data_IF_888447468769
#
_entry.id   IF_888447468769
#
_cell.length_a   1.000
_cell.length_b   1.000
_cell.length_c   1.000
_cell.angle_alpha   90.00
_cell.angle_beta   90.00
_cell.angle_gamma   90.00
#
_symmetry.space_group_name_H-M   'P 1'
#
loop_
_entity.id
_entity.type
_entity.pdbx_description
1 polymer ?
#
# COMPACT_ATOMS: atom_id res chain seq x y z
N UNK A 1 -9.10 20.91 -14.36
CA UNK A 1 -10.54 20.93 -13.33
C UNK A 1 -9.73 21.55 -12.09
N UNK A 2 -10.60 21.94 -11.44
CA UNK A 2 -10.10 22.84 -10.34
C UNK A 2 -10.26 21.42 -9.05
N UNK A 3 -8.60 21.47 -8.48
CA UNK A 3 -8.13 20.17 -7.77
C UNK A 3 -8.38 20.42 -6.53
N UNK A 4 -9.77 19.97 -5.66
CA UNK A 4 -10.72 20.57 -5.00
C UNK A 4 -10.16 18.87 -3.90
N UNK A 5 -9.71 17.82 -4.47
CA UNK A 5 -9.31 17.28 -3.21
C UNK A 5 -7.81 16.68 -4.52
N UNK A 6 -6.50 16.71 -3.38
CA UNK A 6 -5.59 15.75 -3.55
C UNK A 6 -5.73 14.72 -4.31
N UNK A 7 -5.88 14.55 -5.49
CA UNK A 7 -6.26 12.98 -6.75
C UNK A 7 -5.40 12.36 -6.46
N UNK A 8 -3.57 13.33 -7.28
CA UNK A 8 -2.62 12.14 -7.13
C UNK A 8 -2.62 11.40 -6.19
N UNK A 9 -2.66 11.77 -4.87
CA UNK A 9 -1.96 10.92 -4.14
C UNK A 9 -3.06 10.14 -4.19
N UNK A 10 -4.13 10.24 -3.79
CA UNK A 10 -5.08 9.43 -3.38
C UNK A 10 -5.16 8.83 -3.93
N UNK A 11 -5.24 8.54 -5.14
CA UNK A 11 -5.52 7.49 -6.24
C UNK A 11 -4.43 6.99 -7.09
N UNK A 12 -3.34 7.79 -7.10
CA UNK A 12 -2.03 7.27 -7.58
C UNK A 12 -2.13 7.32 -8.96
N UNK A 13 -0.89 7.01 -10.17
CA UNK A 13 -0.86 7.02 -11.17
C UNK A 13 -0.04 6.14 -11.64
N UNK A 14 -0.38 5.61 -12.96
CA UNK A 14 0.77 4.62 -13.27
C UNK A 14 0.57 5.41 -14.83
N UNK A 15 2.11 5.63 -15.30
CA UNK A 15 2.15 6.48 -16.72
C UNK A 15 3.68 6.01 -17.11
N UNK A 16 3.55 5.66 -18.65
CA UNK A 16 4.67 5.71 -19.16
C UNK A 16 4.61 6.20 -20.33
N UNK A 17 5.87 7.11 -20.99
CA UNK A 17 6.50 8.24 -21.48
C UNK A 17 6.97 8.06 -22.51
N UNK A 18 7.41 8.89 -22.97
CA UNK A 18 9.15 8.62 -23.63
C UNK A 18 10.44 9.07 -23.27
N UNK A 19 11.05 8.44 -22.41
CA UNK A 19 12.34 8.38 -21.79
C UNK A 19 11.60 8.74 -20.13
N UNK A 20 10.70 8.68 -19.88
CA UNK A 20 10.36 8.70 -18.28
C UNK A 20 9.22 7.34 -17.82
N UNK A 21 9.16 7.26 -17.04
CA UNK A 21 7.95 6.36 -16.34
C UNK A 21 7.66 6.97 -14.88
N UNK A 22 6.51 6.59 -14.27
CA UNK A 22 5.88 7.44 -13.10
C UNK A 22 5.17 6.08 -12.64
N UNK A 23 5.07 5.82 -11.52
CA UNK A 23 4.42 5.04 -10.34
C UNK A 23 4.00 5.56 -9.19
N UNK A 24 3.09 6.41 -9.35
CA UNK A 24 2.45 6.45 -7.65
C UNK A 24 1.85 5.70 -7.18
N UNK A 25 1.71 5.31 -5.99
CA UNK A 25 0.65 4.41 -5.23
C UNK A 25 -0.27 5.40 -4.77
N UNK A 26 -1.40 4.15 -4.57
CA UNK A 26 -3.03 5.04 -3.98
C UNK A 26 -2.77 5.50 -2.24
N UNK A 27 -2.92 6.70 -1.91
CA UNK A 27 -2.94 6.90 -0.17
C UNK A 27 -4.32 7.15 0.52
N UNK A 28 -4.30 7.05 1.59
CA UNK A 28 -5.61 7.33 2.64
C UNK A 28 -5.57 8.42 2.60
N UNK A 29 -7.28 9.30 2.21
CA UNK A 29 -7.64 10.86 1.94
C UNK A 29 -7.10 11.26 3.41
N UNK A 30 -7.79 10.45 4.19
CA UNK A 30 -7.89 11.49 5.98
C UNK A 30 -6.21 11.69 6.14
N UNK A 31 -5.51 10.63 6.04
CA UNK A 31 -3.97 10.73 6.22
C UNK A 31 -3.30 11.73 5.32
N UNK A 32 -3.54 11.87 4.01
CA UNK A 32 -2.96 12.96 3.00
C UNK A 32 -3.78 14.58 3.60
N UNK A 33 -5.05 14.46 3.75
CA UNK A 33 -5.60 16.28 4.28
C UNK A 33 -4.76 16.25 5.85
N UNK A 34 -4.73 15.10 6.77
CA UNK A 34 -3.71 15.31 7.65
C UNK A 34 -2.28 16.40 7.19
N UNK A 35 -1.93 15.54 7.02
CA UNK A 35 0.01 16.17 6.20
C UNK A 35 -0.78 17.45 5.92
N UNK A 36 -1.63 17.70 4.59
CA UNK A 36 -1.56 19.11 3.84
C UNK A 36 -2.12 20.29 5.16
N UNK A 37 -2.94 19.76 6.06
CA UNK A 37 -3.19 20.39 7.26
C UNK A 37 -1.25 20.99 8.25
N UNK A 38 -0.96 19.78 8.56
CA UNK A 38 0.07 20.27 8.84
C UNK A 38 1.48 20.82 8.25
N UNK A 39 1.50 20.71 6.83
CA UNK A 39 1.97 21.93 5.88
C UNK A 39 1.70 22.80 5.43
N UNK A 40 0.22 23.53 6.04
CA UNK A 40 -0.09 24.38 6.13
C UNK A 40 0.11 25.70 7.47
N UNK A 41 0.15 24.56 8.57
CA UNK A 41 0.42 25.19 9.80
C UNK A 41 1.72 25.20 9.85
N UNK A 42 2.92 24.56 9.12
CA UNK A 42 4.19 24.63 9.26
C UNK A 42 4.92 24.57 7.81
N UNK A 43 4.85 25.48 7.47
CA UNK A 43 5.21 25.66 5.73
C UNK A 43 6.67 24.96 5.52
N UNK A 44 7.95 24.85 6.70
CA UNK A 44 8.93 24.28 6.58
C UNK A 44 8.90 22.56 7.23
N UNK A 45 7.84 22.07 7.84
CA UNK A 45 7.70 20.96 8.12
C UNK A 45 8.47 19.96 7.03
N UNK A 46 9.37 18.94 7.08
CA UNK A 46 9.99 18.23 6.36
C UNK A 46 9.67 17.14 5.77
N UNK A 47 10.18 16.09 5.22
CA UNK A 47 9.48 15.14 4.48
C UNK A 47 9.22 14.05 5.86
N UNK A 48 10.14 14.05 6.47
CA UNK A 48 10.31 13.49 7.89
C UNK A 48 8.98 13.45 9.21
N UNK A 49 8.79 14.50 9.10
CA UNK A 49 7.21 14.95 10.14
C UNK A 49 6.15 15.23 8.93
N UNK A 50 6.22 15.01 7.82
CA UNK A 50 4.75 14.43 7.36
C UNK A 50 4.70 13.00 6.91
N UNK A 51 5.54 12.10 7.46
CA UNK A 51 5.47 10.74 7.02
C UNK A 51 5.20 10.36 8.17
N UNK A 52 4.87 11.36 9.32
CA UNK A 52 4.15 10.79 10.53
C UNK A 52 2.60 10.94 10.53
N UNK A 53 2.30 11.87 9.37
CA UNK A 53 0.72 11.85 9.42
C UNK A 53 0.58 10.72 8.02
N UNK A 54 1.17 10.71 7.22
CA UNK A 54 1.47 9.59 6.42
C UNK A 54 1.91 8.31 6.41
N UNK A 55 1.26 7.34 7.15
CA UNK A 55 1.71 5.97 7.50
C UNK A 55 2.67 5.14 6.06
N UNK A 56 1.72 5.57 5.21
CA UNK A 56 2.27 4.54 3.95
C UNK A 56 1.16 5.01 2.82
N UNK A 57 1.65 3.48 1.69
CA UNK A 57 0.33 4.04 0.45
C UNK A 57 -0.73 2.53 1.13
N UNK A 58 -1.93 3.22 0.74
CA UNK A 58 -3.03 2.65 0.91
C UNK A 58 -3.72 1.97 -0.23
N UNK A 59 -3.45 0.98 -0.50
CA UNK A 59 -4.11 -0.46 -1.30
C UNK A 59 -5.79 -0.43 -1.50
N UNK A 60 -6.39 -0.54 -2.34
CA UNK A 60 -7.72 -0.91 -2.35
C UNK A 60 -8.16 -2.44 -2.37
N UNK A 61 -6.97 -3.57 -2.59
CA UNK A 61 -6.96 -5.17 -2.40
C UNK A 61 -6.44 -4.96 -1.14
N UNK A 62 -6.31 -4.20 0.04
CA UNK A 62 -5.55 -4.60 1.00
C UNK A 62 -4.31 -5.19 0.84
N UNK A 63 -4.01 -6.32 1.49
CA UNK A 63 -2.57 -6.82 1.57
C UNK A 63 -1.71 -6.14 2.77
N UNK A 64 -0.64 -6.86 2.91
CA UNK A 64 0.39 -6.46 3.43
C UNK A 64 1.90 -6.07 3.12
N UNK A 65 2.29 -4.72 3.93
CA UNK A 65 3.28 -4.26 2.45
C UNK A 65 4.50 -5.07 3.94
N UNK A 66 5.98 -5.20 3.19
CA UNK A 66 6.83 -5.64 4.10
C UNK A 66 7.48 -4.80 3.76
N UNK A 67 8.17 -4.23 5.45
CA UNK A 67 8.84 -3.40 5.55
C UNK A 67 8.61 -1.74 5.41
N UNK A 68 8.94 -0.46 5.89
CA UNK A 68 9.16 0.43 5.77
C UNK A 68 9.80 1.14 5.38
N UNK A 69 11.37 0.72 4.67
CA UNK A 69 12.18 1.19 4.47
C UNK A 69 12.11 1.93 2.83
N UNK A 70 11.71 1.08 2.07
CA UNK A 70 11.64 1.40 0.55
C UNK A 70 10.24 2.69 0.51
N UNK A 71 9.80 2.77 1.62
CA UNK A 71 8.07 3.90 1.34
C UNK A 71 9.12 5.26 1.71
N UNK A 72 10.16 5.38 2.82
CA UNK A 72 10.87 6.13 3.42
C UNK A 72 11.53 7.04 1.98
N UNK A 73 11.91 5.96 1.58
CA UNK A 73 13.50 5.99 0.69
C UNK A 73 12.31 6.86 -0.79
N UNK A 74 10.78 6.51 -0.88
CA UNK A 74 10.07 6.84 -1.51
C UNK A 74 9.83 8.28 -1.63
N UNK A 75 9.56 8.61 -0.28
CA UNK A 75 9.39 9.72 0.30
C UNK A 75 10.03 10.70 -0.20
N UNK A 76 11.21 10.34 0.57
CA UNK A 76 12.50 11.21 0.31
C UNK A 76 12.84 11.80 -1.22
N UNK A 77 13.44 10.13 -2.04
CA UNK A 77 13.78 10.60 -2.98
C UNK A 77 12.94 10.81 -4.61
N UNK A 78 11.36 10.31 -4.29
CA UNK A 78 10.48 10.02 -5.26
C UNK A 78 11.17 8.43 -6.06
N UNK A 79 11.86 7.66 -5.49
CA UNK A 79 12.41 6.44 -6.05
C UNK A 79 12.21 5.63 -4.55
N UNK A 80 11.82 3.89 -4.94
CA UNK A 80 11.95 3.35 -3.55
C UNK A 80 11.07 1.95 -4.02
N UNK A 81 11.50 0.94 -3.42
CA UNK A 81 10.80 -0.41 -3.42
C UNK A 81 9.75 -1.05 -2.66
N UNK A 82 8.90 -1.05 -3.05
CA UNK A 82 7.95 -1.97 -2.08
C UNK A 82 8.02 -2.70 -2.13
N UNK A 83 7.41 -4.22 -1.34
CA UNK A 83 6.97 -5.51 -1.34
C UNK A 83 5.64 -5.52 -0.84
N UNK A 84 4.43 -5.99 -1.48
CA UNK A 84 3.22 -6.23 -1.13
C UNK A 84 2.98 -7.62 -0.95
N UNK A 85 2.71 -8.48 -0.12
CA UNK A 85 2.11 -9.59 0.18
C UNK A 85 1.21 -9.71 0.24
N UNK A 86 0.30 -10.86 0.07
CA UNK A 86 -0.54 -11.49 -0.15
C UNK A 86 -1.00 -11.88 1.66
N UNK A 87 -2.21 -11.87 1.82
CA UNK A 87 -2.94 -12.23 3.18
C UNK A 87 -3.31 -13.61 3.33
N UNK A 88 -2.38 -14.28 3.91
CA UNK A 88 -3.29 -15.97 4.09
C UNK A 88 -2.91 -16.46 5.79
N UNK A 89 -3.86 -17.01 6.03
CA UNK A 89 -4.04 -17.87 7.34
C UNK A 89 -3.77 -19.63 6.87
N UNK A 90 -3.04 -19.78 7.61
CA UNK A 90 -2.76 -21.68 7.16
C UNK A 90 -4.24 -22.29 8.71
N UNK A 91 -5.33 -22.82 8.14
CA UNK A 91 -6.60 -23.67 8.78
C UNK A 91 -5.74 -25.03 8.83
N UNK A 92 -6.13 -25.77 10.07
CA UNK A 92 -5.97 -27.29 10.22
C UNK A 92 -7.46 -27.69 10.10
N UNK A 93 -7.38 -28.67 9.53
CA UNK A 93 -8.92 -29.38 8.96
C UNK A 93 -8.77 -30.93 9.78
N UNK A 94 -9.86 -31.03 11.04
CA UNK A 94 -9.64 -32.63 11.22
C UNK A 94 -10.94 -32.98 10.03
N UNK A 95 -10.38 -34.20 9.41
CA UNK A 95 -11.79 -35.12 8.80
C UNK A 95 -12.07 -36.30 9.54
N UNK A 96 -13.32 -35.72 9.73
CA UNK A 96 -14.16 -36.99 11.02
C UNK A 96 -14.39 -38.14 10.40
N UNK A 97 -13.44 -38.93 10.27
CA UNK A 97 -14.17 -40.62 9.60
C UNK A 97 -12.89 -41.35 9.19
N UNK A 98 -11.74 -40.95 8.45
CA UNK A 98 -10.93 -41.89 8.37
C UNK A 98 -9.32 -41.10 8.28
N UNK A 99 -8.64 -41.94 9.15
CA UNK A 99 -6.97 -41.42 9.44
C UNK A 99 -6.78 -40.27 10.02
N UNK A 100 -5.82 -40.25 10.67
CA UNK A 100 -5.88 -38.96 12.13
C UNK A 100 -4.38 -37.86 11.08
N UNK A 101 -4.79 -37.44 9.72
CA UNK A 101 -3.96 -36.99 9.06
C UNK A 101 -4.70 -35.41 9.02
N UNK A 102 -4.13 -34.69 9.54
CA UNK A 102 -4.45 -33.49 9.90
C UNK A 102 -4.35 -32.33 8.81
N UNK A 103 -5.09 -32.50 8.03
CA UNK A 103 -4.69 -31.75 6.43
C UNK A 103 -4.95 -30.10 6.57
N UNK A 104 -3.47 -29.52 6.08
CA UNK A 104 -3.25 -28.23 6.28
C UNK A 104 -4.05 -27.53 5.24
N UNK A 105 -4.94 -26.25 5.18
CA UNK A 105 -5.44 -25.69 4.35
C UNK A 105 -4.79 -24.25 4.28
N UNK A 106 -4.62 -23.17 2.90
CA UNK A 106 -3.55 -21.83 3.19
C UNK A 106 -5.17 -21.37 2.25
N UNK A 107 -5.19 -20.80 3.04
CA UNK A 107 -6.53 -19.69 2.90
C UNK A 107 -6.08 -18.36 2.56
N UNK A 108 -6.35 -17.87 1.51
CA UNK A 108 -5.92 -16.50 1.42
C UNK A 108 -7.09 -15.17 1.29
N UNK A 109 -7.06 -14.60 1.92
CA UNK A 109 -7.97 -13.58 1.81
C UNK A 109 -7.59 -12.07 1.30
N UNK A 110 -6.48 -11.97 0.97
CA UNK A 110 -6.25 -10.61 0.57
C UNK A 110 -4.67 -10.83 -0.25
N UNK A 111 -5.18 -9.84 -2.07
CA UNK A 111 -4.31 -10.31 -3.08
C UNK A 111 -3.30 -9.10 -2.99
N UNK A 112 -1.94 -8.91 -3.42
CA UNK A 112 -1.59 -7.91 -3.75
C UNK A 112 -2.60 -6.77 -4.89
N UNK A 113 -1.76 -6.01 -4.86
CA UNK A 113 -2.61 -4.67 -5.66
C UNK A 113 -2.16 -5.06 -7.00
N UNK A 114 -2.90 -5.27 -7.94
CA UNK A 114 -2.93 -5.06 -9.53
C UNK A 114 -2.54 -6.56 -9.99
N UNK A 115 -2.73 -7.45 -9.15
CA UNK A 115 -2.43 -9.12 -9.73
C UNK A 115 -3.85 -9.79 -9.80
N UNK A 116 -3.67 -10.55 -11.15
CA UNK A 116 -4.98 -11.15 -11.77
C UNK A 116 -5.20 -12.18 -10.53
N UNK A 117 -6.58 -12.49 -9.90
CA UNK A 117 -6.70 -13.86 -9.63
C UNK A 117 -6.55 -14.80 -10.70
N UNK A 118 -7.22 -15.05 -11.63
CA UNK A 118 -7.39 -16.01 -13.18
C UNK A 118 -6.52 -16.17 -13.92
N UNK A 119 -5.03 -15.88 -13.60
CA UNK A 119 -4.05 -16.07 -14.63
C UNK A 119 -2.84 -17.32 -13.81
#
# INVERSE_FOLDING_TARGET
LPGLLPNLLVNGTTGIGVGYLTRIPPHNLSEVIDALLCKLSDPDATSEVLMEHILGPDFPTAGMIVGTQGIKDMYATGRGSMTVRAKAVIERIATAGKSETEQEQIIITEIPYQVKKNQ
#
